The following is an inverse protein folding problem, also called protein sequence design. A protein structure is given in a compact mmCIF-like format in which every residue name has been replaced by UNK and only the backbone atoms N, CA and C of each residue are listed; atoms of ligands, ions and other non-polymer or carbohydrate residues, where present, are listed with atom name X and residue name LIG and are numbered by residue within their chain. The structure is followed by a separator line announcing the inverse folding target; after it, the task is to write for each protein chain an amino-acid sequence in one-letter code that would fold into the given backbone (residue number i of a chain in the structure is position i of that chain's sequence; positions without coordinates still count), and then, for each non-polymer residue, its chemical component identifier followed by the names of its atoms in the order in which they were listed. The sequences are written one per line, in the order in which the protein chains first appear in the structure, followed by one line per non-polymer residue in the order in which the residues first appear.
data_IF_902022103868
#
_entry.id   IF_902022103868
#
_cell.length_a   1.000
_cell.length_b   1.000
_cell.length_c   1.000
_cell.angle_alpha   90.00
_cell.angle_beta   90.00
_cell.angle_gamma   90.00
#
_symmetry.space_group_name_H-M   'P 1'
#
loop_
_entity.id
_entity.type
_entity.pdbx_description
1 polymer ?
#
# COMPACT_ATOMS: atom_id res chain seq x y z
N UNK A 1 -78.31 -0.95 29.17
CA UNK A 1 -77.83 -0.41 27.85
C UNK A 1 -76.63 0.81 28.19
N UNK A 2 -75.27 -0.17 27.89
CA UNK A 2 -73.95 1.04 28.08
C UNK A 2 -73.11 -0.13 27.31
N UNK A 3 -72.63 0.61 26.57
CA UNK A 3 -71.18 0.31 25.61
C UNK A 3 -69.70 0.32 26.27
N UNK A 4 -69.21 -0.22 26.60
CA UNK A 4 -67.38 0.00 27.21
C UNK A 4 -66.55 -0.16 25.67
N UNK A 5 -66.57 1.21 25.47
CA UNK A 5 -65.10 1.55 24.44
C UNK A 5 -64.00 1.29 25.06
N UNK A 6 -63.03 0.16 24.48
CA UNK A 6 -61.91 -0.02 25.36
C UNK A 6 -61.03 0.75 23.99
N UNK A 7 -60.06 1.48 24.59
CA UNK A 7 -59.14 2.48 23.53
C UNK A 7 -58.11 1.62 23.27
N UNK A 8 -57.63 0.75 22.11
CA UNK A 8 -56.32 0.24 21.78
C UNK A 8 -55.17 1.31 21.80
N UNK A 9 -54.56 1.75 22.63
CA UNK A 9 -53.02 2.21 22.74
C UNK A 9 -52.42 1.88 21.72
N UNK A 10 -52.06 2.14 20.64
CA UNK A 10 -51.07 1.65 19.49
C UNK A 10 -49.79 2.30 19.84
N UNK A 11 -48.61 1.47 20.74
CA UNK A 11 -47.81 1.32 21.09
C UNK A 11 -46.86 1.41 19.84
N UNK A 12 -46.36 2.33 19.06
CA UNK A 12 -45.29 2.34 17.93
C UNK A 12 -44.07 2.03 18.75
N UNK A 13 -43.68 0.94 18.06
CA UNK A 13 -42.36 0.71 18.84
C UNK A 13 -41.20 0.77 17.66
N UNK A 14 -40.77 2.30 18.46
CA UNK A 14 -39.32 2.17 17.61
C UNK A 14 -38.72 1.41 17.55
N UNK A 15 -38.44 0.58 16.38
CA UNK A 15 -36.95 -0.12 15.58
C UNK A 15 -35.96 0.67 15.87
N UNK A 16 -34.83 0.91 16.78
CA UNK A 16 -33.77 1.10 16.80
C UNK A 16 -33.19 -0.14 16.28
N UNK A 17 -33.01 0.53 14.90
CA UNK A 17 -32.27 -0.09 13.88
C UNK A 17 -30.69 -0.23 14.40
N UNK A 18 -29.76 -0.82 15.88
CA UNK A 18 -28.85 -0.99 15.81
C UNK A 18 -27.94 -1.88 15.21
N UNK A 19 -27.05 -1.44 14.92
CA UNK A 19 -26.02 -2.36 13.21
C UNK A 19 -25.30 -3.36 14.32
N UNK A 20 -26.27 -4.52 14.68
CA UNK A 20 -25.65 -5.94 14.66
C UNK A 20 -24.12 -5.76 14.19
N UNK A 21 -23.14 -6.46 14.69
CA UNK A 21 -21.81 -6.62 13.87
C UNK A 21 -22.87 -8.17 13.62
N UNK A 22 -22.85 -8.52 12.07
CA UNK A 22 -23.50 -9.74 11.49
C UNK A 22 -22.29 -9.93 11.71
N UNK A 23 -22.18 -11.22 12.53
CA UNK A 23 -21.06 -12.72 12.35
C UNK A 23 -21.20 -13.20 11.57
N UNK A 24 -20.67 -13.00 10.24
CA UNK A 24 -20.74 -13.17 8.55
C UNK A 24 -20.88 -14.69 8.10
N UNK A 25 -20.69 -15.84 9.03
CA UNK A 25 -20.60 -17.26 8.93
C UNK A 25 -21.01 -17.75 10.22
N UNK A 26 -22.67 -18.17 10.06
CA UNK A 26 -22.79 -19.75 10.88
C UNK A 26 -24.18 -19.78 10.41
N UNK A 27 -24.66 -20.94 9.76
CA UNK A 27 -26.21 -21.30 9.49
C UNK A 27 -26.36 -22.23 10.89
N UNK A 28 -27.13 -21.91 11.92
CA UNK A 28 -27.99 -22.41 13.32
C UNK A 28 -28.66 -23.81 13.19
N UNK A 29 -28.52 -24.36 12.10
CA UNK A 29 -30.18 -25.66 11.64
C UNK A 29 -28.63 -26.59 11.60
N UNK A 30 -27.40 -26.63 10.87
CA UNK A 30 -26.73 -27.39 10.65
C UNK A 30 -25.37 -27.69 10.34
N UNK A 31 -24.62 -25.92 10.99
CA UNK A 31 -23.13 -25.60 11.18
C UNK A 31 -22.71 -25.49 9.77
N UNK A 32 -23.27 -26.05 8.43
CA UNK A 32 -22.58 -25.70 7.22
C UNK A 32 -22.72 -24.41 6.96
N UNK A 33 -21.86 -24.14 6.22
CA UNK A 33 -21.66 -22.46 5.80
C UNK A 33 -22.47 -22.35 4.53
N UNK A 34 -23.56 -21.80 4.78
CA UNK A 34 -24.12 -21.42 3.75
C UNK A 34 -24.38 -19.77 3.09
N UNK A 35 -23.31 -19.29 2.69
CA UNK A 35 -22.84 -18.08 2.56
C UNK A 35 -23.78 -17.63 1.38
N UNK A 36 -24.21 -18.07 0.54
CA UNK A 36 -24.48 -17.59 -1.09
C UNK A 36 -23.53 -17.12 -1.86
N UNK A 37 -22.36 -17.52 -1.68
CA UNK A 37 -21.41 -17.36 -2.30
C UNK A 37 -20.93 -18.83 -2.75
N UNK A 38 -20.41 -19.00 -3.79
CA UNK A 38 -19.83 -19.52 -5.11
C UNK A 38 -18.63 -20.09 -4.95
N UNK A 39 -18.38 -21.47 -4.54
CA UNK A 39 -16.71 -21.96 -4.78
C UNK A 39 -16.10 -21.42 -5.49
N UNK A 40 -14.96 -21.00 -5.74
CA UNK A 40 -14.44 -20.44 -7.14
C UNK A 40 -12.96 -21.07 -6.57
N UNK A 41 -11.52 -20.89 -5.51
CA UNK A 41 -10.61 -21.00 -5.05
C UNK A 41 -10.38 -22.89 -4.97
N UNK A 42 -9.09 -23.18 -4.31
CA UNK A 42 -8.36 -24.21 -4.11
C UNK A 42 -8.82 -23.96 -2.78
N UNK A 43 -8.84 -24.72 -2.21
CA UNK A 43 -8.66 -24.54 -0.39
C UNK A 43 -7.31 -24.49 -0.04
N UNK A 44 -6.73 -23.98 0.98
CA UNK A 44 -5.25 -23.44 1.51
C UNK A 44 -5.37 -22.23 1.77
N UNK A 45 -3.81 -22.03 2.14
CA UNK A 45 -3.50 -20.60 2.83
C UNK A 45 -2.15 -20.02 1.67
N UNK A 46 -2.60 -18.90 1.10
CA UNK A 46 -2.14 -18.50 -0.03
C UNK A 46 -0.99 -17.27 0.60
N UNK A 47 -0.46 -16.80 0.68
CA UNK A 47 0.61 -15.72 0.55
C UNK A 47 1.55 -15.05 -0.44
N UNK A 48 0.99 -13.47 -0.08
CA UNK A 48 1.54 -12.27 -0.88
C UNK A 48 2.45 -11.86 -0.25
N UNK A 49 3.45 -11.23 -0.58
CA UNK A 49 4.41 -9.98 0.23
C UNK A 49 4.88 -9.37 -1.02
N UNK A 50 4.97 -7.65 0.00
CA UNK A 50 5.89 -6.71 -1.33
C UNK A 50 7.11 -7.48 -1.37
N UNK A 51 7.31 -7.30 -2.23
CA UNK A 51 9.23 -7.34 -2.96
C UNK A 51 10.21 -6.87 -2.14
N UNK A 52 9.55 -5.23 -2.10
CA UNK A 52 10.74 -4.58 -1.71
C UNK A 52 9.92 -3.80 -0.04
N UNK A 53 10.76 -3.03 0.63
CA UNK A 53 10.41 -1.94 1.48
C UNK A 53 9.62 -0.56 0.37
N UNK A 54 8.62 -0.12 0.84
CA UNK A 54 8.18 0.80 0.86
C UNK A 54 9.22 2.46 1.01
N UNK A 55 8.57 3.33 0.94
CA UNK A 55 9.45 4.71 0.75
C UNK A 55 9.08 5.08 2.39
N UNK A 56 8.31 4.58 3.32
CA UNK A 56 8.36 4.59 4.53
C UNK A 56 9.01 3.09 5.39
N UNK A 57 9.62 2.21 4.91
CA UNK A 57 10.67 1.39 5.09
C UNK A 57 10.16 0.18 5.84
N UNK A 58 8.75 0.01 5.53
CA UNK A 58 7.60 -0.90 5.86
C UNK A 58 7.41 -1.98 4.35
N UNK A 59 7.65 -3.36 4.98
CA UNK A 59 7.09 -4.37 3.86
C UNK A 59 5.81 -4.90 4.30
N UNK A 60 5.14 -5.08 3.39
CA UNK A 60 3.70 -5.45 3.25
C UNK A 60 3.53 -7.22 3.27
N UNK A 61 2.69 -7.31 3.94
CA UNK A 61 2.08 -9.12 4.11
C UNK A 61 0.51 -9.23 4.04
N UNK A 62 0.41 -10.04 3.04
CA UNK A 62 -1.17 -10.55 3.14
C UNK A 62 -1.43 -11.91 2.91
N UNK A 63 -2.15 -12.62 4.19
CA UNK A 63 -2.31 -14.21 3.87
C UNK A 63 -3.65 -14.13 3.98
N UNK A 64 -4.11 -14.88 3.19
CA UNK A 64 -4.98 -15.27 2.23
C UNK A 64 -5.71 -17.30 2.95
N UNK A 65 -6.98 -17.46 3.58
CA UNK A 65 -7.27 -18.45 4.11
C UNK A 65 -8.68 -18.66 3.45
N UNK A 66 -8.10 -19.75 2.47
CA UNK A 66 -9.97 -20.05 1.64
C UNK A 66 -10.42 -22.08 2.08
N UNK A 67 -11.35 -21.86 2.32
CA UNK A 67 -12.21 -23.09 2.56
C UNK A 67 -13.38 -23.13 2.11
N UNK A 68 -13.57 -24.42 1.64
CA UNK A 68 -14.89 -24.89 0.70
C UNK A 68 -14.62 -24.36 -0.63
N UNK A 69 -13.85 -23.92 -1.09
CA UNK A 69 -13.16 -23.24 -2.15
C UNK A 69 -14.00 -21.79 -2.18
N UNK A 70 -14.18 -20.80 -0.88
CA UNK A 70 -14.02 -19.38 -0.59
C UNK A 70 -13.23 -18.65 0.35
N UNK A 71 -13.10 -17.87 0.49
CA UNK A 71 -12.30 -16.73 1.31
C UNK A 71 -12.39 -16.43 2.75
N UNK A 72 -12.21 -17.60 3.64
CA UNK A 72 -13.25 -17.03 5.03
C UNK A 72 -11.98 -16.63 5.91
N UNK A 73 -10.99 -16.20 5.68
CA UNK A 73 -10.01 -15.29 6.36
C UNK A 73 -8.86 -14.73 5.77
N UNK A 74 -8.68 -13.55 6.25
CA UNK A 74 -7.42 -12.78 5.58
C UNK A 74 -6.75 -11.91 6.48
N UNK A 75 -5.41 -12.53 6.70
CA UNK A 75 -4.52 -11.00 7.50
C UNK A 75 -3.55 -10.21 6.72
N UNK A 76 -3.84 -8.40 7.00
CA UNK A 76 -2.86 -8.12 6.28
C UNK A 76 -1.75 -7.23 7.31
N UNK A 77 -0.66 -7.27 7.58
CA UNK A 77 -0.12 -6.40 8.18
C UNK A 77 1.48 -5.68 7.60
N UNK A 78 1.87 -4.74 8.30
CA UNK A 78 3.14 -4.36 7.12
C UNK A 78 4.00 -4.07 8.43
N UNK A 79 5.29 -4.37 8.39
CA UNK A 79 6.56 -4.34 9.29
C UNK A 79 7.69 -3.78 8.85
N UNK A 80 8.44 -3.27 9.59
CA UNK A 80 9.71 -2.61 9.27
C UNK A 80 10.82 -3.97 8.94
N UNK A 81 11.89 -2.74 8.66
CA UNK A 81 13.23 -3.80 8.83
C UNK A 81 13.73 -5.05 10.32
N UNK A 82 12.92 -3.88 11.30
CA UNK A 82 13.33 -4.99 12.42
C UNK A 82 12.60 -5.98 12.92
N UNK A 83 11.30 -5.85 11.99
CA UNK A 83 10.29 -6.85 12.20
C UNK A 83 8.59 -6.32 13.28
N UNK A 84 9.12 -4.71 13.27
CA UNK A 84 8.00 -4.64 14.26
C UNK A 84 7.08 -4.15 13.11
N UNK A 85 5.97 -4.42 13.31
CA UNK A 85 4.47 -4.17 13.16
C UNK A 85 4.26 -2.01 13.30
N UNK A 86 3.67 -1.86 11.92
CA UNK A 86 3.11 -0.74 11.85
C UNK A 86 2.14 -0.40 12.71
N UNK A 87 1.31 -1.15 13.38
CA UNK A 87 0.27 -1.07 14.31
C UNK A 87 0.30 -1.60 15.00
N UNK A 88 1.70 -2.15 15.81
CA UNK A 88 2.09 -2.17 17.13
C UNK A 88 2.21 -0.83 18.19
N UNK A 89 2.70 0.48 18.04
CA UNK A 89 3.00 0.91 18.39
C UNK A 89 1.83 1.90 18.58
N UNK A 90 1.96 2.21 19.70
CA UNK A 90 0.46 3.02 20.49
C UNK A 90 0.27 4.35 19.91
N UNK A 91 0.18 4.55 18.95
CA UNK A 91 1.15 5.99 17.85
C UNK A 91 0.06 7.09 18.21
N UNK A 92 0.25 8.03 18.34
CA UNK A 92 -0.36 9.29 18.72
C UNK A 92 0.01 10.38 17.51
N UNK A 93 0.02 9.67 16.46
CA UNK A 93 0.00 10.31 14.82
C UNK A 93 -1.22 10.61 14.60
N UNK A 94 -2.51 10.02 15.24
CA UNK A 94 -3.81 10.44 14.48
C UNK A 94 -4.57 11.26 15.04
N UNK A 95 -4.24 12.57 15.09
CA UNK A 95 -4.56 13.99 15.40
C UNK A 95 -5.44 14.75 14.50
N UNK A 96 -5.86 13.91 13.91
CA UNK A 96 -6.66 14.32 12.43
C UNK A 96 -8.31 13.63 12.41
N UNK A 97 -9.21 14.02 12.79
CA UNK A 97 -10.41 13.76 13.32
C UNK A 97 -11.11 12.72 11.79
N UNK A 98 -10.81 12.54 10.83
CA UNK A 98 -11.34 12.43 9.32
C UNK A 98 -11.08 11.02 8.31
N UNK A 99 -9.52 10.56 9.06
CA UNK A 99 -9.14 9.74 8.43
C UNK A 99 -9.30 8.40 9.87
N UNK A 100 -9.35 7.01 9.04
CA UNK A 100 -9.83 6.22 10.04
C UNK A 100 -8.24 5.79 10.54
N UNK A 101 -7.96 4.71 11.73
CA UNK A 101 -6.83 4.10 12.09
C UNK A 101 -6.43 3.04 11.70
N UNK A 102 -4.53 2.53 11.06
CA UNK A 102 -4.42 1.69 10.69
C UNK A 102 -5.42 0.67 10.94
N UNK A 103 -5.76 -0.01 12.28
CA UNK A 103 -6.43 -1.01 12.47
C UNK A 103 -7.98 -0.82 11.47
N UNK A 104 -8.32 0.13 11.64
CA UNK A 104 -10.32 0.26 11.51
C UNK A 104 -10.15 -0.03 9.82
N UNK A 105 -8.47 1.30 9.63
CA UNK A 105 -8.65 0.73 8.00
C UNK A 105 -8.04 -0.87 7.32
N UNK A 106 -7.44 -1.35 7.93
CA UNK A 106 -7.10 -3.03 7.79
C UNK A 106 -8.47 -3.63 7.93
N UNK A 107 -8.85 -3.47 8.87
CA UNK A 107 -10.44 -4.19 9.30
C UNK A 107 -11.57 -3.79 8.13
N UNK A 108 -11.27 -2.72 7.43
CA UNK A 108 -12.00 -2.36 6.63
C UNK A 108 -11.86 -2.78 4.96
N UNK A 109 -10.65 -3.22 4.74
CA UNK A 109 -10.15 -3.75 3.64
C UNK A 109 -10.28 -5.14 3.41
N UNK A 110 -10.06 -5.82 4.80
CA UNK A 110 -10.28 -7.55 4.93
C UNK A 110 -11.68 -7.46 4.49
N UNK A 111 -12.93 -7.06 5.79
CA UNK A 111 -13.71 -7.22 5.43
C UNK A 111 -14.83 -6.55 4.27
N UNK A 112 -13.86 -5.89 3.35
CA UNK A 112 -14.70 -5.68 1.82
C UNK A 112 -14.26 -6.90 1.15
N UNK A 113 -12.88 -7.32 0.94
CA UNK A 113 -12.19 -8.36 0.49
C UNK A 113 -13.13 -9.98 0.64
N UNK A 114 -13.09 -10.14 1.91
CA UNK A 114 -14.01 -11.62 1.99
C UNK A 114 -15.59 -11.46 1.83
N UNK A 115 -16.24 -9.88 1.12
CA UNK A 115 -17.47 -9.86 1.25
C UNK A 115 -17.28 -10.09 -0.60
N UNK A 116 -16.54 -9.45 -1.19
CA UNK A 116 -16.74 -9.26 -2.51
C UNK A 116 -16.26 -10.77 -3.01
N UNK A 117 -15.68 -11.83 -2.23
CA UNK A 117 -14.41 -13.14 -2.29
C UNK A 117 -13.75 -12.22 -4.18
N UNK A 118 -13.04 -11.36 -3.89
CA UNK A 118 -12.58 -10.54 -5.47
C UNK A 118 -10.78 -9.59 -4.44
N UNK A 119 -10.95 -9.18 -5.30
CA UNK A 119 -9.67 -7.97 -5.06
C UNK A 119 -10.07 -6.37 -5.56
N UNK A 120 -11.17 -6.83 -6.50
CA UNK A 120 -11.68 -5.41 -6.79
C UNK A 120 -12.48 -4.93 -5.78
N UNK A 121 -12.08 -4.16 -4.81
CA UNK A 121 -12.48 -3.39 -3.62
C UNK A 121 -12.37 -1.95 -4.15
N UNK A 122 -13.07 -1.15 -3.95
CA UNK A 122 -13.31 0.46 -3.47
C UNK A 122 -11.90 0.70 -2.59
N UNK A 123 -10.86 1.54 -2.42
CA UNK A 123 -10.29 2.03 -1.82
C UNK A 123 -10.59 3.14 -0.86
N UNK A 124 -9.88 2.97 0.60
CA UNK A 124 -10.56 3.72 1.65
C UNK A 124 -9.67 5.18 1.64
N UNK A 125 -11.04 6.42 1.59
CA UNK A 125 -10.13 7.58 1.30
C UNK A 125 -9.26 8.03 2.74
N UNK A 126 -8.21 8.55 2.28
CA UNK A 126 -7.24 9.19 2.68
C UNK A 126 -6.23 8.00 3.23
N UNK A 127 -6.42 7.03 2.32
CA UNK A 127 -5.54 5.56 2.51
C UNK A 127 -5.02 4.87 0.97
N UNK A 128 -5.16 5.50 0.45
CA UNK A 128 -5.12 5.25 -0.94
C UNK A 128 -3.83 4.17 -1.43
N UNK A 129 -2.57 4.77 -0.96
CA UNK A 129 -1.30 4.10 -0.76
C UNK A 129 -1.41 2.31 -0.07
N UNK A 130 -1.97 2.67 1.37
CA UNK A 130 -2.19 0.81 1.30
C UNK A 130 -3.69 0.62 1.34
N UNK A 131 -4.34 1.21 0.97
CA UNK A 131 -5.29 0.36 -0.33
C UNK A 131 -4.93 -0.03 -1.59
N UNK A 132 -4.03 0.38 -2.27
CA UNK A 132 -3.60 -0.16 -3.49
C UNK A 132 -3.01 -1.03 -3.30
N UNK A 133 -1.87 -1.13 -2.55
CA UNK A 133 -0.97 -2.45 -2.06
C UNK A 133 -1.47 -3.42 -1.52
N UNK A 134 -2.95 -2.95 -0.55
CA UNK A 134 -3.71 -4.04 -0.13
C UNK A 134 -4.53 -5.02 -1.22
N UNK A 135 -4.48 -4.18 -2.28
CA UNK A 135 -5.79 -5.13 -3.62
C UNK A 135 -4.70 -5.71 -4.84
N UNK A 136 -3.44 -5.13 -4.43
CA UNK A 136 -2.34 -5.90 -5.69
C UNK A 136 -1.95 -7.19 -4.84
N UNK A 137 -1.53 -7.01 -3.51
CA UNK A 137 -0.95 -8.39 -2.64
C UNK A 137 -2.73 -9.48 -2.88
N UNK A 138 -3.49 -8.68 -2.68
CA UNK A 138 -5.18 -9.91 -2.69
C UNK A 138 -5.00 -10.24 -3.98
N UNK A 139 -4.97 -9.62 -4.99
CA UNK A 139 -4.87 -9.66 -6.88
C UNK A 139 -4.02 -11.10 -6.90
N UNK A 140 -2.46 -10.99 -6.03
CA UNK A 140 -1.60 -12.05 -6.23
C UNK A 140 -1.92 -13.77 -5.42
N UNK A 141 -2.64 -13.42 -4.10
CA UNK A 141 -3.30 -14.24 -3.68
C UNK A 141 -4.27 -14.88 -3.87
N UNK A 142 -5.31 -14.19 -4.65
CA UNK A 142 -6.43 -15.37 -5.09
C UNK A 142 -5.84 -15.85 -6.44
N UNK A 143 -5.33 -14.94 -7.65
CA UNK A 143 -4.29 -15.81 -8.48
C UNK A 143 -3.82 -17.20 -7.83
N UNK A 144 -3.17 -17.02 -7.01
CA UNK A 144 -2.70 -18.38 -6.05
C UNK A 144 -3.95 -19.20 -6.34
N UNK A 145 -4.61 -19.01 -5.32
CA UNK A 145 -5.69 -19.50 -4.71
C UNK A 145 -6.71 -20.31 -5.71
N UNK A 146 -6.64 -19.60 -6.88
CA UNK A 146 -7.14 -19.88 -8.03
C UNK A 146 -6.67 -21.37 -9.11
N UNK A 147 -5.61 -21.50 -9.04
CA UNK A 147 -4.08 -22.23 -9.69
C UNK A 147 -4.14 -23.52 -8.29
N UNK A 148 -4.16 -23.34 -6.97
CA UNK A 148 -3.42 -23.81 -5.96
C UNK A 148 -2.07 -23.76 -5.44
N UNK A 149 -1.49 -22.61 -5.89
CA UNK A 149 0.06 -22.51 -5.52
C UNK A 149 0.12 -21.96 -4.15
N UNK A 150 0.13 -22.49 -3.27
CA UNK A 150 0.93 -22.11 -2.01
C UNK A 150 2.09 -21.63 -1.88
N UNK A 151 3.39 -21.47 -3.13
CA UNK A 151 4.35 -20.62 -2.90
C UNK A 151 4.47 -19.19 -2.71
N UNK A 152 4.87 -18.64 -1.59
CA UNK A 152 4.89 -16.89 -0.98
C UNK A 152 5.01 -16.08 -2.79
N UNK A 153 4.00 -15.17 -2.87
CA UNK A 153 4.21 -14.80 -3.81
C UNK A 153 4.95 -13.25 -3.67
N UNK A 154 6.08 -12.94 -4.57
CA UNK A 154 6.58 -11.25 -4.36
C UNK A 154 6.10 -10.70 -5.02
N UNK A 155 5.45 -9.34 -4.93
CA UNK A 155 4.79 -8.40 -5.37
C UNK A 155 5.51 -7.21 -5.52
N UNK A 156 5.71 -6.50 -6.79
CA UNK A 156 5.89 -5.19 -7.06
C UNK A 156 5.11 -4.34 -6.75
N UNK A 157 5.04 -3.12 -6.21
CA UNK A 157 4.02 -2.29 -5.81
C UNK A 157 4.47 -1.06 -6.09
N UNK A 158 3.39 -0.17 -6.49
CA UNK A 158 3.70 1.63 -6.94
C UNK A 158 4.69 2.30 -5.64
N UNK A 159 5.41 2.69 -5.58
CA UNK A 159 6.21 3.68 -4.77
C UNK A 159 6.79 4.57 -5.62
N UNK A 160 6.62 6.22 -4.66
CA UNK A 160 7.76 7.00 -5.29
C UNK A 160 8.49 7.28 -3.85
N UNK A 161 9.92 7.01 -4.15
CA UNK A 161 11.15 7.09 -3.06
C UNK A 161 11.65 8.47 -3.72
N UNK A 162 11.99 9.29 -2.26
CA UNK A 162 12.85 10.46 -2.81
C UNK A 162 13.95 10.51 -1.71
N UNK A 163 15.55 10.89 -2.05
CA UNK A 163 16.22 11.31 -1.72
C UNK A 163 16.61 12.60 -1.73
N UNK A 164 17.32 13.49 -0.41
CA UNK A 164 17.66 14.35 -0.63
C UNK A 164 19.01 14.75 0.27
N UNK A 165 20.16 15.03 -0.47
CA UNK A 165 21.76 15.28 -0.05
C UNK A 165 21.68 15.69 1.55
N UNK A 166 22.27 15.03 2.49
CA UNK A 166 22.51 15.01 4.03
C UNK A 166 23.16 16.62 4.29
N UNK A 167 23.68 17.07 3.47
CA UNK A 167 24.75 18.00 3.40
C UNK A 167 24.88 18.53 2.26
N UNK A 168 25.18 19.97 2.10
CA UNK A 168 25.20 20.86 0.98
C UNK A 168 26.77 20.15 0.27
N UNK A 169 26.75 19.99 -1.22
CA UNK A 169 27.73 19.88 -2.01
C UNK A 169 29.04 20.65 -1.64
N UNK A 170 30.15 20.63 -2.41
CA UNK A 170 31.08 21.45 -1.94
C UNK A 170 31.03 23.10 -2.64
N UNK A 171 30.50 23.28 -3.90
CA UNK A 171 29.74 24.40 -3.94
C UNK A 171 28.16 24.84 -3.37
N UNK A 172 27.61 24.25 -2.46
CA UNK A 172 26.63 24.56 -1.66
C UNK A 172 25.37 24.02 -2.06
N UNK A 173 25.58 23.08 -3.02
CA UNK A 173 24.07 22.77 -3.72
C UNK A 173 23.40 21.44 -2.81
N UNK A 174 22.23 21.47 -2.89
CA UNK A 174 21.39 20.58 -2.10
C UNK A 174 20.68 19.44 -3.32
N UNK A 175 21.03 18.36 -3.72
CA UNK A 175 20.13 17.27 -4.68
C UNK A 175 19.23 16.77 -3.70
N UNK A 176 18.58 17.16 -4.55
CA UNK A 176 16.71 15.92 -4.36
C UNK A 176 16.88 15.01 -5.90
N UNK A 177 16.34 13.49 -5.84
CA UNK A 177 16.36 12.41 -6.52
C UNK A 177 14.47 12.36 -5.74
N UNK A 178 13.86 11.87 -6.60
CA UNK A 178 12.68 11.01 -6.88
C UNK A 178 12.58 10.43 -7.71
N UNK A 179 12.24 8.67 -7.46
CA UNK A 179 11.41 7.74 -8.57
C UNK A 179 10.90 7.63 -7.95
N UNK A 180 9.80 7.40 -9.61
CA UNK A 180 8.32 7.06 -9.13
C UNK A 180 8.49 5.48 -9.93
N UNK A 181 8.10 4.45 -9.01
CA UNK A 181 7.47 3.14 -9.63
C UNK A 181 6.57 3.09 -9.76
N UNK A 182 6.00 2.48 -10.75
CA UNK A 182 4.10 1.89 -11.23
C UNK A 182 4.72 -0.05 -11.53
N UNK A 183 4.86 -0.58 -10.46
CA UNK A 183 5.18 -1.84 -10.11
C UNK A 183 6.52 -2.33 -9.99
N UNK A 184 6.55 -3.30 -11.22
CA UNK A 184 8.34 -3.53 -11.00
C UNK A 184 9.04 -2.33 -12.22
N UNK A 185 8.18 -1.09 -12.70
CA UNK A 185 9.06 -0.18 -13.92
C UNK A 185 8.80 1.08 -13.15
N UNK A 186 10.13 1.52 -13.46
CA UNK A 186 10.81 3.12 -12.66
C UNK A 186 9.91 3.70 -14.40
N UNK A 187 9.04 4.27 -13.64
CA UNK A 187 7.62 5.34 -14.35
C UNK A 187 8.19 6.35 -14.59
N UNK A 188 8.77 7.51 -13.61
CA UNK A 188 9.50 8.81 -13.73
C UNK A 188 11.01 8.84 -12.51
N UNK A 189 11.65 9.84 -13.26
CA UNK A 189 12.83 10.20 -12.26
C UNK A 189 12.75 12.00 -12.12
N UNK A 190 13.03 12.26 -11.06
CA UNK A 190 13.23 13.82 -11.39
C UNK A 190 13.98 14.26 -10.18
N UNK A 191 14.70 14.66 -10.78
CA UNK A 191 16.41 15.66 -10.38
C UNK A 191 16.59 16.77 -10.78
N UNK A 192 16.59 17.50 -9.49
CA UNK A 192 17.11 19.18 -9.15
C UNK A 192 18.05 19.15 -7.99
N UNK A 193 19.16 20.38 -8.04
CA UNK A 193 19.87 20.72 -6.86
C UNK A 193 19.49 22.22 -6.57
N UNK A 194 19.21 22.42 -5.17
CA UNK A 194 18.69 23.83 -5.08
C UNK A 194 20.34 24.76 -4.75
N UNK A 195 20.30 25.37 -4.82
CA UNK A 195 21.54 26.70 -4.37
C UNK A 195 20.77 28.15 -4.08
N UNK A 196 21.02 28.64 -2.77
CA UNK A 196 21.12 29.58 -2.26
C UNK A 196 19.26 30.25 -2.62
N UNK A 197 18.65 29.11 -2.61
CA UNK A 197 17.03 29.13 -2.43
C UNK A 197 16.53 28.77 -4.08
N UNK A 198 17.17 28.66 -4.90
CA UNK A 198 16.76 28.69 -6.36
C UNK A 198 17.08 27.16 -7.01
N UNK A 199 16.21 26.46 -7.47
CA UNK A 199 16.92 25.23 -8.51
C UNK A 199 17.61 25.58 -9.59
N UNK A 200 18.69 25.12 -9.44
CA UNK A 200 19.85 24.88 -10.74
C UNK A 200 19.59 24.12 -12.07
N UNK A 201 18.40 24.15 -11.93
CA UNK A 201 17.62 23.79 -13.21
C UNK A 201 16.52 24.68 -13.74
N UNK A 202 17.07 26.04 -13.17
CA UNK A 202 16.47 27.00 -13.90
C UNK A 202 17.57 27.65 -15.03
N UNK A 203 18.66 26.90 -14.71
CA UNK A 203 19.97 27.24 -15.96
C UNK A 203 19.53 26.37 -17.16
N UNK A 204 19.90 26.39 -18.50
CA UNK A 204 19.59 25.84 -19.40
C UNK A 204 20.28 24.68 -19.27
N UNK A 205 21.63 24.76 -19.00
CA UNK A 205 22.97 23.55 -19.09
C UNK A 205 22.43 22.70 -18.40
N UNK A 206 22.29 23.18 -17.05
CA UNK A 206 21.93 22.03 -15.68
C UNK A 206 20.43 21.35 -15.96
N UNK A 207 19.67 22.13 -16.67
CA UNK A 207 18.73 21.38 -17.06
C UNK A 207 18.48 20.27 -18.06
N UNK A 208 19.59 20.99 -18.72
CA UNK A 208 19.81 19.55 -20.14
C UNK A 208 20.52 18.43 -19.65
N UNK A 209 21.48 18.64 -18.69
CA UNK A 209 22.17 17.79 -17.82
C UNK A 209 21.54 16.87 -16.94
N UNK A 210 20.42 17.33 -15.52
CA UNK A 210 19.65 16.62 -14.99
C UNK A 210 18.59 15.92 -16.35
N UNK A 211 18.15 16.60 -17.13
CA UNK A 211 17.55 15.86 -17.96
C UNK A 211 18.14 14.35 -19.03
N UNK A 212 19.51 14.32 -19.14
CA UNK A 212 20.28 13.75 -19.58
C UNK A 212 20.37 12.45 -18.35
N UNK A 213 20.89 12.78 -16.97
CA UNK A 213 21.04 11.80 -15.95
C UNK A 213 19.57 11.01 -15.63
N UNK A 214 18.43 11.63 -15.37
CA UNK A 214 16.95 11.09 -15.43
C UNK A 214 16.97 10.15 -16.40
N UNK A 215 16.99 10.55 -18.01
CA UNK A 215 16.74 9.66 -18.94
C UNK A 215 17.77 8.11 -18.82
N UNK A 216 19.09 8.19 -18.45
CA UNK A 216 19.53 7.06 -18.54
C UNK A 216 19.34 6.51 -17.26
N UNK A 217 18.87 6.39 -16.27
CA UNK A 217 18.26 6.32 -15.01
C UNK A 217 17.06 5.23 -15.54
N UNK A 218 16.26 6.10 -15.80
CA UNK A 218 14.83 5.45 -16.93
C UNK A 218 15.07 4.88 -17.78
N UNK A 219 16.31 5.14 -19.34
CA UNK A 219 16.16 3.91 -19.78
C UNK A 219 17.23 2.53 -19.17
N UNK A 220 17.59 2.68 -18.56
CA UNK A 220 18.40 1.01 -17.57
C UNK A 220 17.70 0.86 -16.50
N UNK A 221 16.48 1.45 -15.95
CA UNK A 221 15.82 0.36 -15.16
C UNK A 221 15.76 0.56 -13.98
N UNK A 222 17.55 1.13 -13.76
CA UNK A 222 17.91 0.25 -12.14
C UNK A 222 18.70 1.55 -11.58
N UNK A 223 18.82 1.48 -10.60
CA UNK A 223 19.19 2.28 -8.99
C UNK A 223 20.63 2.31 -8.97
N UNK A 224 21.58 2.17 -9.91
CA UNK A 224 23.51 1.77 -9.94
C UNK A 224 23.30 2.63 -10.33
N UNK A 225 24.95 3.83 -9.93
CA UNK A 225 25.61 4.64 -10.70
C UNK A 225 25.63 4.71 -12.13
N UNK A 226 25.32 5.92 -12.56
CA UNK A 226 25.56 6.30 -14.18
C UNK A 226 26.79 7.03 -14.27
N UNK A 227 27.80 6.31 -15.50
CA UNK A 227 28.89 6.88 -15.69
C UNK A 227 28.81 8.61 -15.39
N UNK A 228 29.93 8.87 -14.58
CA UNK A 228 30.27 10.45 -15.10
C UNK A 228 30.80 11.34 -16.25
N UNK A 229 29.92 12.53 -16.49
CA UNK A 229 30.75 13.41 -17.15
C UNK A 229 31.68 14.31 -16.65
N UNK A 230 32.81 13.70 -17.02
CA UNK A 230 33.94 14.51 -16.09
C UNK A 230 34.14 16.53 -16.17
N UNK A 231 33.08 16.59 -17.13
CA UNK A 231 32.52 18.50 -17.06
C UNK A 231 31.47 18.49 -16.23
N UNK A 232 30.94 17.43 -15.10
CA UNK A 232 30.13 17.85 -14.36
C UNK A 232 30.48 16.72 -12.98
N UNK A 233 31.40 16.64 -12.67
CA UNK A 233 32.04 15.31 -11.55
C UNK A 233 31.09 16.08 -10.35
N UNK A 234 30.85 17.14 -9.84
CA UNK A 234 29.78 16.89 -8.35
C UNK A 234 28.51 16.87 -8.46
N UNK A 235 27.69 17.26 -9.74
CA UNK A 235 26.04 17.09 -10.28
C UNK A 235 26.21 15.56 -9.90
N UNK A 236 27.00 14.44 -11.04
CA UNK A 236 26.82 13.41 -11.08
C UNK A 236 27.53 12.64 -9.64
N UNK A 237 28.53 12.44 -8.79
CA UNK A 237 28.36 12.40 -7.34
C UNK A 237 27.51 12.99 -6.54
N UNK A 238 26.43 13.95 -6.67
CA UNK A 238 25.57 14.44 -5.56
C UNK A 238 24.26 12.83 -6.01
N UNK A 239 24.14 12.94 -7.59
CA UNK A 239 23.44 12.35 -8.40
C UNK A 239 23.12 10.49 -7.89
N UNK A 240 24.39 10.29 -8.08
CA UNK A 240 24.52 8.44 -8.19
C UNK A 240 24.43 8.10 -6.68
N UNK A 241 25.04 9.04 -5.23
CA UNK A 241 24.65 8.91 -4.03
C UNK A 241 23.68 8.87 -3.69
N UNK A 242 22.64 9.84 -4.41
CA UNK A 242 21.29 9.81 -4.05
C UNK A 242 20.63 8.57 -4.77
N UNK A 243 21.27 8.05 -5.61
CA UNK A 243 20.29 7.05 -6.21
C UNK A 243 20.70 5.58 -5.23
N UNK A 244 22.23 5.61 -4.63
CA UNK A 244 22.41 4.39 -3.82
C UNK A 244 21.74 4.87 -2.47
N UNK A 245 21.56 5.89 -2.28
CA UNK A 245 20.33 6.04 -0.99
C UNK A 245 18.71 5.67 -1.33
N UNK A 246 18.68 5.68 -2.29
CA UNK A 246 16.93 5.49 -2.56
C UNK A 246 17.39 4.11 -2.99
N UNK A 247 18.18 3.32 -3.65
CA UNK A 247 18.46 1.82 -3.57
C UNK A 247 18.63 0.70 -1.97
N UNK A 248 18.64 1.72 -1.43
CA UNK A 248 19.19 0.61 0.71
C UNK A 248 17.90 1.02 0.62
N UNK A 249 16.97 2.27 0.48
CA UNK A 249 15.55 2.70 1.10
C UNK A 249 14.39 1.42 0.31
N UNK A 250 14.72 1.52 -0.53
CA UNK A 250 13.81 0.30 -1.09
C UNK A 250 13.86 -1.63 -1.44
N UNK A 251 15.57 -1.61 -0.96
CA UNK A 251 16.10 -3.00 -0.23
C UNK A 251 15.07 -4.35 -0.54
N UNK A 252 15.42 -5.36 -0.51
CA UNK A 252 14.20 -6.69 -0.62
C UNK A 252 13.87 -6.66 0.96
N UNK A 253 12.39 -7.14 0.47
CA UNK A 253 12.00 -7.36 2.00
C UNK A 253 11.82 -8.98 2.18
#
# INVERSE_FOLDING_TARGET
MGKKITLFLCLILLFLTGCTKEDIINNKKNGAVDTGLVAQYQDGSYTSTSRAYDSYGYGQTLILEVHSGIITKVRFYEQNRTGTLKNDTANTWLSKSDTPTLAELYSTLVTKLIRAQSADIDTVSGATKTSQAFKDLATSAISNAQSGSTAVSKVDLDDTYTATSSAPSETGSIGTLTVIYDGHTISDVQYDEVKDGSNKSNNMVYKQLFTVMTRETLKRQELTPITPDPTFPEEYATYNALLENINSQRGAF
#
